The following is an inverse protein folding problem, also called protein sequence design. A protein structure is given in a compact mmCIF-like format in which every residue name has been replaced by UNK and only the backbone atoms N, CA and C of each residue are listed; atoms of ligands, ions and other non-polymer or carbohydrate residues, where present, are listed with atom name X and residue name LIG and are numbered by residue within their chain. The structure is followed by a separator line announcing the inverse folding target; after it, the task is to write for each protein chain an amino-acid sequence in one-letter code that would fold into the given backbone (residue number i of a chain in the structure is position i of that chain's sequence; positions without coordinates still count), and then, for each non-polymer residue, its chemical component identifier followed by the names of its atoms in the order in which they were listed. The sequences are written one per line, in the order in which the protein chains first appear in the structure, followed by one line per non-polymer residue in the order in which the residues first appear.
data_IF_151699756636
#
_entry.id   IF_151699756636
#
_cell.length_a   1.000
_cell.length_b   1.000
_cell.length_c   1.000
_cell.angle_alpha   90.00
_cell.angle_beta   90.00
_cell.angle_gamma   90.00
#
_symmetry.space_group_name_H-M   'P 1'
#
loop_
_entity.id
_entity.type
_entity.pdbx_description
1 polymer ?
#
# COMPACT_ATOMS: atom_id res chain seq x y z
N UNK A 1 4.95 -2.90 9.38
CA UNK A 1 5.80 -2.20 10.34
C UNK A 1 5.39 -1.69 11.77
N UNK A 2 3.80 -2.22 12.07
CA UNK A 2 3.84 -2.32 13.28
C UNK A 2 3.01 -1.06 13.99
N UNK A 3 4.03 0.41 13.58
CA UNK A 3 3.65 1.50 14.41
C UNK A 3 2.61 2.22 14.54
N UNK A 4 1.59 2.05 13.64
CA UNK A 4 0.19 1.92 14.05
C UNK A 4 -0.32 1.15 15.13
N UNK A 5 0.25 -0.27 15.10
CA UNK A 5 -1.00 -1.19 15.85
C UNK A 5 -0.37 -0.55 17.55
N UNK A 6 1.22 -0.29 17.64
CA UNK A 6 1.52 0.21 19.05
C UNK A 6 0.98 1.28 19.15
N UNK A 7 0.88 2.48 18.29
CA UNK A 7 0.04 3.42 18.84
C UNK A 7 -1.43 3.43 19.31
N UNK A 8 -2.31 2.72 18.54
CA UNK A 8 -3.30 2.26 19.34
C UNK A 8 -3.11 1.32 20.76
N UNK A 9 -2.21 0.54 20.80
CA UNK A 9 -2.14 -0.27 22.02
C UNK A 9 -1.70 0.80 22.97
N UNK A 10 -1.10 1.35 22.64
CA UNK A 10 -0.36 2.61 24.06
C UNK A 10 -1.91 3.19 24.28
N UNK A 11 -2.65 3.39 23.16
CA UNK A 11 -4.16 4.01 23.72
C UNK A 11 -4.87 3.12 24.29
N UNK A 12 -4.75 2.06 24.88
CA UNK A 12 -5.69 1.33 24.90
C UNK A 12 -6.59 0.38 24.35
N UNK A 13 -6.85 0.41 23.34
CA UNK A 13 -6.97 -0.45 22.19
C UNK A 13 -6.21 -1.83 22.30
N UNK A 14 -7.25 -2.97 22.39
CA UNK A 14 -7.10 -4.28 21.56
C UNK A 14 -6.49 -4.52 20.12
N UNK A 15 -5.23 -4.90 20.47
CA UNK A 15 -5.06 -5.24 18.76
C UNK A 15 -4.63 -6.31 17.67
N UNK A 16 -5.23 -6.53 17.37
CA UNK A 16 -4.76 -8.24 16.40
C UNK A 16 -3.82 -7.22 14.92
N UNK A 17 -3.26 -8.05 14.26
CA UNK A 17 -2.44 -7.86 12.93
C UNK A 17 -2.33 -8.75 12.03
N UNK A 18 -2.71 -8.68 10.86
CA UNK A 18 -2.57 -9.52 9.84
C UNK A 18 -1.16 -9.12 8.67
N UNK A 19 -0.57 -9.97 8.34
CA UNK A 19 0.38 -9.86 7.61
C UNK A 19 0.88 -11.28 6.66
N UNK A 20 1.05 -11.08 5.59
CA UNK A 20 1.94 -12.42 4.73
C UNK A 20 3.24 -12.15 5.05
N UNK A 21 3.67 -10.77 4.96
CA UNK A 21 5.33 -10.63 4.95
C UNK A 21 5.89 -11.27 5.70
N UNK A 22 6.58 -12.69 6.01
CA UNK A 22 7.41 -13.00 7.06
C UNK A 22 8.28 -11.66 7.61
N UNK A 23 9.36 -11.52 6.82
CA UNK A 23 9.62 -10.04 7.21
C UNK A 23 9.30 -8.85 8.07
N UNK A 24 8.19 -8.45 7.58
CA UNK A 24 7.25 -7.39 8.18
C UNK A 24 6.64 -7.85 9.30
N UNK A 25 6.27 -9.56 9.32
CA UNK A 25 5.69 -10.30 10.56
C UNK A 25 6.62 -10.45 11.81
N UNK A 26 8.12 -10.46 11.39
CA UNK A 26 8.81 -10.68 12.40
C UNK A 26 9.11 -9.23 13.38
N UNK A 27 9.14 -8.00 12.54
CA UNK A 27 9.13 -6.51 12.99
C UNK A 27 7.89 -5.97 13.94
N UNK A 28 6.84 -6.56 13.16
CA UNK A 28 5.22 -6.45 13.65
C UNK A 28 5.63 -7.54 15.23
N UNK A 29 5.65 -8.69 15.38
CA UNK A 29 6.17 -9.50 16.28
C UNK A 29 6.43 -8.55 17.32
N UNK A 30 7.80 -8.21 17.16
CA UNK A 30 8.21 -7.21 18.70
C UNK A 30 8.03 -6.46 18.92
N UNK A 31 6.65 -5.75 18.45
CA UNK A 31 6.39 -4.56 19.03
C UNK A 31 4.79 -5.21 19.28
N UNK A 32 4.29 -6.10 19.44
CA UNK A 32 2.90 -6.18 19.24
C UNK A 32 3.07 -7.03 20.96
N UNK A 33 2.39 -6.75 22.15
CA UNK A 33 2.07 -7.11 23.60
C UNK A 33 1.45 -8.62 23.59
N UNK A 34 1.80 -9.63 24.44
CA UNK A 34 1.42 -11.13 24.48
C UNK A 34 -0.32 -10.81 24.39
N UNK A 35 -0.67 -10.22 24.48
CA UNK A 35 -2.23 -10.27 24.52
C UNK A 35 -2.90 -9.89 22.68
N UNK A 36 -1.49 -9.51 21.91
CA UNK A 36 -1.89 -9.28 20.71
C UNK A 36 -2.19 -10.41 19.66
N UNK A 37 -2.36 -10.76 19.11
CA UNK A 37 -2.23 -11.89 17.94
C UNK A 37 -1.73 -11.25 16.76
N UNK A 38 -0.87 -12.07 16.21
CA UNK A 38 -0.34 -11.80 14.83
C UNK A 38 -0.64 -12.92 13.57
N UNK A 39 -1.45 -12.43 12.78
CA UNK A 39 -1.67 -13.47 11.65
C UNK A 39 -0.78 -14.08 10.57
N UNK A 40 -0.03 -14.73 10.50
CA UNK A 40 0.89 -14.91 9.14
C UNK A 40 0.52 -15.26 8.01
N UNK A 41 -0.76 -14.34 7.61
CA UNK A 41 -1.72 -15.01 6.41
C UNK A 41 -2.04 -13.60 5.56
N UNK A 42 -2.63 -13.77 4.73
CA UNK A 42 -3.27 -12.74 4.31
C UNK A 42 -4.48 -12.59 4.43
N UNK A 43 -5.47 -11.79 3.86
CA UNK A 43 -6.41 -10.85 5.09
C UNK A 43 -7.84 -12.09 3.84
N UNK A 44 -7.38 -12.09 3.02
CA UNK A 44 -8.47 -13.79 2.30
C UNK A 44 -8.44 -14.86 2.98
N UNK A 45 -7.72 -15.47 3.07
CA UNK A 45 -7.11 -16.50 4.06
C UNK A 45 -7.30 -16.45 5.24
N UNK A 46 -7.34 -15.43 6.22
CA UNK A 46 -7.53 -15.85 7.49
C UNK A 46 -8.67 -16.49 8.15
N UNK A 47 -8.73 -17.29 9.24
CA UNK A 47 -9.30 -18.14 10.00
C UNK A 47 -9.16 -17.86 11.40
N UNK A 48 -10.62 -17.25 11.66
CA UNK A 48 -10.80 -16.92 13.09
C UNK A 48 -11.85 -16.91 13.45
N UNK A 49 -12.10 -17.12 14.54
CA UNK A 49 -13.72 -16.39 15.36
C UNK A 49 -13.65 -15.10 15.77
N UNK A 50 -12.54 -14.64 16.14
CA UNK A 50 -12.51 -13.03 16.40
C UNK A 50 -13.42 -12.58 15.86
N UNK A 51 -14.32 -11.48 16.26
CA UNK A 51 -14.71 -10.22 15.86
C UNK A 51 -14.36 -9.13 16.49
N UNK A 52 -14.31 -8.31 15.58
CA UNK A 52 -13.74 -6.89 15.18
C UNK A 52 -14.47 -5.24 15.47
N UNK A 53 -14.49 -4.59 16.68
CA UNK A 53 -15.59 -3.56 16.34
C UNK A 53 -14.92 -2.12 15.34
N UNK A 54 -13.59 -2.33 14.24
CA UNK A 54 -12.91 -1.58 13.63
C UNK A 54 -11.77 -2.62 13.16
N UNK A 55 -12.14 -2.71 11.83
CA UNK A 55 -10.86 -2.95 10.68
C UNK A 55 -10.33 -1.74 10.30
N UNK A 56 -8.48 -1.91 10.20
CA UNK A 56 -8.16 -0.78 9.68
C UNK A 56 -7.29 -1.31 8.23
N UNK A 57 -7.44 -0.55 6.49
CA UNK A 57 -6.39 -0.74 6.20
C UNK A 57 -5.52 0.92 5.89
N UNK A 58 -4.47 0.85 6.22
CA UNK A 58 -3.08 1.65 6.06
C UNK A 58 -2.33 1.47 5.42
N UNK A 59 -2.34 2.09 3.81
CA UNK A 59 -1.46 1.80 2.44
C UNK A 59 -1.85 0.36 2.35
N UNK A 60 -2.90 -0.42 2.76
CA UNK A 60 -2.27 -1.97 2.64
C UNK A 60 -3.65 -2.62 1.48
N UNK A 61 -4.72 -2.08 1.32
CA UNK A 61 -6.21 -2.40 0.87
C UNK A 61 -5.83 -2.59 -0.71
N UNK A 62 -4.89 -1.76 -0.96
CA UNK A 62 -4.47 -2.01 -2.44
C UNK A 62 -3.88 -3.13 -3.34
N UNK A 63 -3.51 -4.06 -2.18
CA UNK A 63 -2.64 -5.51 -2.16
C UNK A 63 -4.04 -6.44 -1.90
N UNK A 64 -5.14 -6.27 -1.21
CA UNK A 64 -6.09 -6.93 -0.58
C UNK A 64 -7.26 -6.84 -2.48
N UNK A 65 -7.38 -8.20 -2.43
CA UNK A 65 -8.66 -8.26 -3.52
C UNK A 65 -9.78 -7.59 -3.26
N UNK A 66 -10.53 -6.76 -4.12
CA UNK A 66 -12.05 -6.16 -3.41
C UNK A 66 -12.80 -6.81 -2.85
N UNK A 67 -13.54 -7.76 -3.83
CA UNK A 67 -14.80 -8.32 -3.54
C UNK A 67 -14.51 -9.61 -2.38
N UNK A 68 -13.35 -9.97 -1.90
CA UNK A 68 -13.35 -11.56 -1.28
C UNK A 68 -12.69 -10.57 0.04
N UNK A 69 -11.93 -9.13 0.27
CA UNK A 69 -11.57 -8.49 1.35
C UNK A 69 -13.03 -7.80 1.75
N UNK A 70 -13.62 -7.38 1.07
CA UNK A 70 -14.80 -6.87 1.35
C UNK A 70 -15.82 -7.91 2.46
N UNK A 71 -15.96 -8.97 1.65
CA UNK A 71 -16.58 -10.24 1.94
C UNK A 71 -16.06 -10.44 3.63
N UNK A 72 -14.69 -10.75 3.37
CA UNK A 72 -13.95 -11.09 4.95
C UNK A 72 -14.14 -9.87 5.89
N UNK A 73 -14.22 -8.78 5.39
CA UNK A 73 -14.14 -7.63 6.83
C UNK A 73 -16.06 -7.68 6.94
N UNK A 74 -16.35 -7.71 5.76
CA UNK A 74 -17.75 -8.12 6.21
C UNK A 74 -17.87 -9.00 7.53
N UNK A 75 -17.72 -10.23 6.97
CA UNK A 75 -17.60 -11.41 7.96
C UNK A 75 -17.24 -10.83 9.50
N UNK A 76 -16.09 -10.45 9.98
CA UNK A 76 -15.18 -10.23 10.83
C UNK A 76 -15.23 -9.34 11.34
N UNK A 77 -16.21 -8.15 11.03
CA UNK A 77 -17.06 -7.04 12.00
C UNK A 77 -17.98 -7.17 12.52
N UNK A 78 -18.19 -6.87 13.64
CA UNK A 78 -19.36 -6.78 15.08
C UNK A 78 -20.67 -6.13 13.87
N UNK A 79 -21.26 -6.12 14.74
CA UNK A 79 -22.87 -5.10 14.20
C UNK A 79 -22.02 -3.58 14.37
N UNK A 80 -22.64 -2.58 13.99
CA UNK A 80 -22.27 -1.44 13.76
C UNK A 80 -20.55 -1.18 14.43
N UNK A 81 -19.78 -2.36 13.75
CA UNK A 81 -18.57 -2.06 13.69
C UNK A 81 -17.98 -1.16 12.48
N UNK A 82 -16.80 -0.95 12.03
CA UNK A 82 -16.22 -0.05 11.09
C UNK A 82 -15.05 -0.30 10.39
N UNK A 83 -14.86 -0.24 9.18
CA UNK A 83 -14.09 -0.40 8.26
C UNK A 83 -13.48 0.79 7.82
N UNK A 84 -12.21 1.07 7.84
CA UNK A 84 -11.59 2.31 7.82
C UNK A 84 -10.47 2.53 6.53
N UNK A 85 -10.81 2.51 5.51
CA UNK A 85 -9.26 1.92 4.71
C UNK A 85 -8.53 3.75 4.54
N UNK A 86 -7.93 4.16 4.76
CA UNK A 86 -6.72 4.88 4.15
C UNK A 86 -6.00 4.76 3.04
N UNK A 87 -5.62 5.17 1.65
CA UNK A 87 -5.06 3.97 0.93
C UNK A 87 -5.55 4.93 -0.29
N UNK A 88 -4.65 5.07 -1.94
CA UNK A 88 -4.65 5.27 -3.25
C UNK A 88 -5.25 4.64 -3.94
N UNK A 89 -6.20 5.19 -4.80
CA UNK A 89 -7.12 4.39 -5.95
C UNK A 89 -6.66 5.55 -7.10
N UNK A 90 -6.72 4.32 -7.97
CA UNK A 90 -6.58 5.09 -9.43
C UNK A 90 -8.02 5.83 -10.13
N UNK A 91 -7.69 6.97 -10.61
CA UNK A 91 -9.29 7.30 -11.68
C UNK A 91 -8.57 6.89 -12.78
N UNK A 92 -9.73 7.54 -13.31
CA UNK A 92 -10.26 6.84 -14.72
C UNK A 92 -10.04 8.51 -15.30
N UNK A 93 -8.56 9.31 -16.17
CA UNK A 93 -8.45 10.37 -16.83
C UNK A 93 -8.15 10.05 -18.70
N UNK A 94 -8.85 8.98 -18.83
CA UNK A 94 -8.13 9.06 -20.20
C UNK A 94 -6.53 8.69 -20.72
N UNK A 95 -5.83 8.73 -19.87
CA UNK A 95 -4.67 8.71 -20.33
C UNK A 95 -3.97 7.31 -19.06
N UNK A 96 -2.90 6.81 -19.41
CA UNK A 96 -2.28 5.77 -18.51
C UNK A 96 -1.66 6.08 -17.73
N UNK A 97 -1.33 6.15 -16.16
CA UNK A 97 -1.09 6.55 -15.61
C UNK A 97 0.27 6.36 -15.30
N UNK A 98 1.53 7.01 -15.53
CA UNK A 98 2.66 6.29 -14.91
C UNK A 98 3.16 5.79 -13.19
N UNK A 99 2.11 5.58 -12.33
CA UNK A 99 2.11 5.17 -11.02
C UNK A 99 1.56 4.45 -11.21
N UNK A 100 2.08 2.82 -10.99
CA UNK A 100 1.29 1.92 -10.26
C UNK A 100 0.22 1.52 -9.14
N UNK A 101 -0.22 0.81 -9.08
CA UNK A 101 -0.83 0.44 -7.67
C UNK A 101 -2.27 1.11 -7.64
N UNK A 102 -3.16 0.70 -6.81
CA UNK A 102 -4.49 1.02 -6.09
C UNK A 102 -5.17 0.82 -7.53
N UNK A 103 -6.67 0.36 -6.64
CA UNK A 103 -7.72 -0.42 -7.05
C UNK A 103 -8.31 0.88 -8.03
N UNK A 104 -9.03 0.66 -9.03
CA UNK A 104 -9.91 1.60 -9.74
C UNK A 104 -10.78 1.96 -8.88
N UNK A 105 -11.05 3.19 -8.35
CA UNK A 105 -12.26 3.86 -7.52
C UNK A 105 -13.37 3.37 -8.04
N UNK A 106 -13.82 3.50 -9.10
CA UNK A 106 -15.40 3.01 -9.48
C UNK A 106 -15.32 1.50 -9.71
N UNK A 107 -14.85 0.65 -9.74
CA UNK A 107 -14.64 -0.44 -8.78
C UNK A 107 -15.12 -1.16 -8.18
N UNK A 108 -14.12 0.13 -7.21
CA UNK A 108 -14.35 -0.45 -6.01
C UNK A 108 -15.59 0.11 -5.24
N UNK A 109 -16.61 1.09 -5.90
CA UNK A 109 -17.31 1.57 -5.30
C UNK A 109 -18.90 0.85 -5.83
N UNK A 110 -18.73 0.20 -7.09
CA UNK A 110 -19.79 -0.79 -7.52
C UNK A 110 -19.06 -2.18 -6.38
N UNK A 111 -18.23 -2.25 -6.18
CA UNK A 111 -17.71 -3.50 -5.02
C UNK A 111 -18.45 -3.52 -3.77
N UNK A 112 -18.00 -2.01 -2.89
CA UNK A 112 -18.69 -2.03 -1.75
C UNK A 112 -20.31 -1.47 -1.51
N UNK A 113 -20.53 -1.26 -2.78
CA UNK A 113 -22.28 -1.32 -2.54
C UNK A 113 -23.52 -2.70 -2.46
N UNK A 114 -22.78 -3.61 -2.67
CA UNK A 114 -22.95 -4.84 -3.12
C UNK A 114 -23.10 -5.40 -1.79
N UNK A 115 -22.54 -4.89 -0.80
CA UNK A 115 -22.28 -5.43 0.97
C UNK A 115 -23.04 -4.45 1.93
N UNK A 116 -23.39 -4.65 3.10
CA UNK A 116 -24.27 -4.23 3.72
C UNK A 116 -23.03 -2.99 4.85
N UNK A 117 -22.28 -2.19 3.76
CA UNK A 117 -21.73 -1.00 4.42
C UNK A 117 -22.08 -0.09 4.01
N UNK A 118 -22.42 1.36 5.08
CA UNK A 118 -23.15 2.50 4.65
C UNK A 118 -21.67 3.17 5.34
N UNK A 119 -21.26 4.53 4.05
CA UNK A 119 -20.30 5.29 3.92
C UNK A 119 -20.38 6.13 5.24
N UNK A 120 -19.90 6.63 6.00
CA UNK A 120 -19.28 8.04 7.04
C UNK A 120 -18.99 8.79 7.05
N UNK A 121 -17.64 8.29 6.61
CA UNK A 121 -16.75 9.41 6.07
C UNK A 121 -15.80 8.73 4.26
N UNK A 122 -15.96 9.93 3.57
CA UNK A 122 -15.25 9.88 2.64
C UNK A 122 -14.65 11.28 2.44
N UNK A 123 -13.15 11.66 2.50
CA UNK A 123 -12.14 12.74 2.57
C UNK A 123 -11.26 12.11 1.57
N UNK A 124 -10.94 12.90 0.12
CA UNK A 124 -9.68 12.82 -0.07
C UNK A 124 -8.94 13.95 0.11
N UNK A 125 -7.75 13.14 0.24
CA UNK A 125 -6.61 13.59 1.02
C UNK A 125 -5.19 13.51 0.36
N UNK A 126 -5.49 13.53 -1.26
CA UNK A 126 -4.89 13.75 -2.17
C UNK A 126 -3.80 14.88 -2.23
N UNK A 127 -4.29 16.21 -2.35
CA UNK A 127 -3.44 17.27 -2.46
C UNK A 127 -2.37 17.34 -1.29
N UNK A 128 -3.23 16.96 0.16
CA UNK A 128 -2.26 16.63 1.19
C UNK A 128 -1.24 15.63 1.19
N UNK A 129 -1.23 14.57 0.67
CA UNK A 129 -0.36 13.78 0.61
C UNK A 129 0.50 14.02 -0.39
N UNK A 130 0.24 14.02 -1.84
CA UNK A 130 0.59 14.58 -2.94
C UNK A 130 2.59 14.96 -2.84
N UNK A 131 2.96 16.35 -1.51
CA UNK A 131 3.67 16.60 -1.36
C UNK A 131 4.93 15.32 -0.86
N UNK A 132 4.58 13.83 -0.58
CA UNK A 132 5.25 13.15 -0.17
C UNK A 132 5.85 12.29 -1.39
N UNK A 133 5.36 12.45 -2.59
CA UNK A 133 5.36 12.39 -3.51
C UNK A 133 6.67 12.75 -4.20
N UNK A 134 6.29 14.39 -3.80
CA UNK A 134 7.68 15.03 -4.11
C UNK A 134 8.72 15.00 -3.85
N UNK A 135 9.17 14.36 -2.37
CA UNK A 135 10.29 13.85 -1.98
C UNK A 135 10.57 12.96 -2.50
N UNK A 136 9.74 11.86 -3.09
CA UNK A 136 10.35 10.77 -3.32
C UNK A 136 10.67 11.26 -5.19
N UNK A 137 9.95 11.76 -5.41
CA UNK A 137 11.35 12.03 -6.61
C UNK A 137 12.59 12.71 -6.55
N UNK A 138 12.11 13.38 -5.50
CA UNK A 138 13.79 14.10 -6.01
C UNK A 138 14.54 13.21 -4.93
N UNK A 139 14.32 12.63 -3.91
CA UNK A 139 15.18 10.97 -3.26
C UNK A 139 15.67 10.37 -4.66
N UNK A 140 15.01 10.25 -5.76
CA UNK A 140 14.82 9.36 -6.87
C UNK A 140 15.92 10.20 -7.77
N UNK A 141 15.92 11.42 -8.36
CA UNK A 141 16.26 11.81 -9.63
C UNK A 141 17.06 12.80 -8.83
N UNK A 142 17.80 12.79 -7.33
CA UNK A 142 19.08 13.79 -7.21
C UNK A 142 19.84 12.90 -6.70
N UNK A 143 19.62 11.81 -5.98
CA UNK A 143 20.11 10.95 -5.13
C UNK A 143 20.66 9.48 -5.63
N UNK A 144 19.79 9.04 -6.03
CA UNK A 144 19.71 7.64 -6.88
C UNK A 144 19.76 7.38 -8.21
N UNK A 145 19.69 8.20 -9.10
CA UNK A 145 19.88 8.06 -10.24
C UNK A 145 21.58 8.61 -10.77
N UNK A 146 22.04 9.39 -9.77
CA UNK A 146 23.62 10.41 -10.02
C UNK A 146 24.28 8.92 -9.65
N UNK A 147 24.21 8.48 -8.12
CA UNK A 147 24.91 6.80 -7.38
C UNK A 147 24.59 6.13 -8.54
N UNK A 148 23.53 5.63 -9.25
CA UNK A 148 23.63 4.33 -10.08
C UNK A 148 24.49 4.52 -11.40
N UNK A 149 24.36 5.87 -11.68
CA UNK A 149 25.27 6.13 -13.12
C UNK A 149 27.12 6.15 -12.80
N UNK A 150 27.00 6.74 -11.69
CA UNK A 150 28.39 6.68 -10.92
C UNK A 150 29.18 5.10 -10.73
N UNK A 151 28.17 4.30 -10.16
CA UNK A 151 28.39 2.78 -9.66
C UNK A 151 28.21 2.22 -10.75
N UNK A 152 27.75 2.35 -11.75
CA UNK A 152 27.92 1.85 -13.01
C UNK A 152 28.56 2.38 -14.21
N UNK A 153 29.66 3.45 -14.14
CA UNK A 153 30.72 4.01 -14.54
C UNK A 153 31.75 2.82 -13.90
N UNK A 154 32.00 3.08 -12.62
CA UNK A 154 32.82 2.80 -11.70
C UNK A 154 32.88 0.79 -11.85
N UNK A 155 31.98 0.31 -12.35
CA UNK A 155 31.95 -1.33 -12.28
C UNK A 155 32.23 -1.17 -13.88
N UNK A 156 32.26 -0.68 -14.53
CA UNK A 156 31.84 -0.89 -16.18
C UNK A 156 33.61 -0.67 -16.40
N UNK A 157 34.55 0.26 -15.72
CA UNK A 157 35.89 0.51 -15.99
C UNK A 157 36.43 -0.53 -15.32
N UNK A 158 36.29 -0.97 -13.76
CA UNK A 158 37.06 -1.72 -13.44
C UNK A 158 36.79 -3.30 -13.48
N UNK A 159 35.36 -3.50 -13.90
CA UNK A 159 35.02 -5.48 -14.10
C UNK A 159 34.26 -5.53 -15.22
N UNK A 160 34.88 -4.76 -16.38
CA UNK A 160 33.72 -4.45 -17.67
C UNK A 160 33.28 -6.42 -17.60
N UNK A 161 34.07 -7.21 -17.96
CA UNK A 161 33.03 -8.75 -18.20
C UNK A 161 31.94 -9.08 -17.18
N UNK A 162 32.38 -8.55 -15.83
CA UNK A 162 30.84 -9.00 -14.80
C UNK A 162 30.47 -8.17 -14.80
N UNK A 163 30.18 -7.12 -15.31
CA UNK A 163 29.40 -5.66 -15.51
C UNK A 163 28.43 -5.86 -16.86
N UNK A 164 29.22 -6.71 -18.18
CA UNK A 164 28.36 -7.23 -19.19
C UNK A 164 27.38 -8.28 -18.85
N UNK A 165 28.08 -9.81 -17.88
CA UNK A 165 27.06 -10.35 -17.83
C UNK A 165 26.35 -10.07 -16.85
N UNK A 166 25.95 -9.33 -15.89
CA UNK A 166 24.88 -8.94 -14.76
C UNK A 166 24.05 -7.74 -15.90
N UNK A 167 24.31 -7.01 -16.86
CA UNK A 167 23.38 -6.01 -17.63
C UNK A 167 22.84 -7.04 -18.22
N UNK A 168 23.22 -8.50 -19.05
CA UNK A 168 22.47 -9.21 -19.80
C UNK A 168 21.34 -9.65 -18.83
N UNK A 169 22.19 -10.19 -17.76
CA UNK A 169 21.09 -10.93 -16.64
C UNK A 169 19.60 -10.33 -16.31
N UNK A 170 20.40 -9.19 -15.50
CA UNK A 170 19.39 -8.21 -15.29
C UNK A 170 18.59 -7.38 -16.01
N UNK A 171 19.17 -7.38 -17.54
CA UNK A 171 18.30 -6.69 -18.39
C UNK A 171 17.15 -6.01 -18.65
N UNK A 172 15.92 -7.11 -18.02
CA UNK A 172 14.40 -6.68 -17.65
C UNK A 172 14.04 -6.06 -16.71
N UNK A 173 14.85 -6.72 -15.78
CA UNK A 173 14.51 -5.75 -14.10
C UNK A 173 14.95 -4.15 -14.16
N UNK A 174 16.01 -4.44 -15.07
CA UNK A 174 17.02 -2.92 -15.36
C UNK A 174 15.85 -1.84 -16.14
N UNK A 175 15.43 -2.16 -16.91
CA UNK A 175 14.36 -1.64 -17.74
C UNK A 175 13.28 -1.13 -17.21
N UNK A 176 12.55 -2.64 -16.71
CA UNK A 176 11.36 -2.24 -15.76
C UNK A 176 11.68 -0.80 -14.40
N UNK A 177 12.63 -1.25 -14.19
CA UNK A 177 12.97 -0.02 -12.73
C UNK A 177 13.61 1.29 -13.73
N UNK A 178 13.98 1.45 -14.71
CA UNK A 178 14.43 2.53 -15.25
C UNK A 178 12.92 3.44 -15.74
N UNK A 179 11.88 2.92 -16.13
CA UNK A 179 10.94 2.95 -17.02
C UNK A 179 9.59 3.64 -15.57
N UNK A 180 9.89 2.73 -14.68
CA UNK A 180 8.71 2.98 -13.62
C UNK A 180 9.49 4.51 -12.68
N UNK A 181 11.00 4.02 -12.23
CA UNK A 181 11.47 5.24 -11.49
C UNK A 181 12.48 5.83 -12.15
N UNK A 182 13.20 5.95 -13.45
CA UNK A 182 13.61 7.25 -13.40
C UNK A 182 13.16 7.58 -14.90
N UNK A 183 11.78 7.85 -14.94
CA UNK A 183 11.06 8.18 -16.57
C UNK A 183 10.32 9.86 -16.01
N UNK A 184 11.18 10.22 -14.81
CA UNK A 184 10.74 11.76 -14.02
C UNK A 184 9.20 11.51 -14.26
N UNK A 185 8.38 10.71 -14.79
CA UNK A 185 7.14 10.90 -14.70
C UNK A 185 6.46 10.69 -13.16
N UNK A 186 7.47 10.46 -12.21
CA UNK A 186 6.60 9.96 -10.48
C UNK A 186 6.54 11.69 -9.95
N UNK A 187 5.61 12.18 -10.17
CA UNK A 187 5.54 13.40 -9.76
C UNK A 187 4.27 14.20 -9.02
N UNK A 188 4.30 14.97 -8.12
CA UNK A 188 3.15 15.26 -7.25
C UNK A 188 2.25 15.59 -8.21
N UNK A 189 2.23 16.11 -9.25
CA UNK A 189 1.04 16.37 -10.39
C UNK A 189 0.75 15.72 -10.81
N UNK A 190 1.52 14.26 -11.58
CA UNK A 190 0.94 13.62 -12.34
C UNK A 190 0.12 12.55 -10.97
N UNK A 191 0.70 12.50 -9.93
CA UNK A 191 -0.12 11.41 -9.12
C UNK A 191 -1.56 12.26 -8.54
N UNK A 192 -1.65 13.80 -8.45
CA UNK A 192 -2.97 14.41 -8.09
C UNK A 192 -3.64 13.82 -9.54
N UNK A 193 -3.04 13.83 -10.74
CA UNK A 193 -4.23 13.60 -12.02
C UNK A 193 -4.80 11.83 -12.04
N UNK A 194 -3.42 11.24 -11.68
CA UNK A 194 -3.82 9.77 -12.05
C UNK A 194 -4.08 9.05 -10.16
N UNK A 195 -4.50 9.49 -9.30
CA UNK A 195 -4.65 8.78 -8.43
C UNK A 195 -5.65 9.60 -7.46
N UNK A 196 -6.42 9.05 -6.58
CA UNK A 196 -7.43 10.08 -5.64
C UNK A 196 -6.93 9.04 -4.47
N UNK A 197 -6.34 9.92 -3.51
CA UNK A 197 -6.17 9.22 -1.75
C UNK A 197 -6.93 9.73 -0.88
N UNK A 198 -7.59 8.34 -0.24
CA UNK A 198 -8.94 8.51 0.17
C UNK A 198 -8.52 7.74 1.95
N UNK A 199 -9.51 8.75 2.36
CA UNK A 199 -10.02 8.37 4.08
C UNK A 199 -11.32 7.95 3.61
N UNK A 200 -11.64 6.32 3.80
CA UNK A 200 -13.17 6.19 3.49
C UNK A 200 -13.11 5.64 5.20
N UNK A 201 -14.05 5.97 5.86
CA UNK A 201 -15.07 4.98 6.94
C UNK A 201 -16.17 4.38 6.48
N UNK A 202 -16.39 3.49 6.43
CA UNK A 202 -17.68 2.91 6.57
C UNK A 202 -18.30 2.04 7.56
N UNK A 203 -19.46 2.30 7.76
CA UNK A 203 -20.29 1.21 8.84
C UNK A 203 -21.35 0.09 8.50
N UNK A 204 -20.76 -1.22 8.96
CA UNK A 204 -21.10 -1.96 8.98
C UNK A 204 -22.74 -1.89 9.71
N UNK A 205 -23.83 -2.65 8.09
CA UNK A 205 -25.24 -2.08 9.09
C UNK A 205 -25.84 -4.00 9.08
N UNK A 206 -26.37 -4.12 9.54
CA UNK A 206 -27.23 -5.38 10.40
C UNK A 206 -28.23 -5.68 8.91
#
# INVERSE_FOLDING_TARGET
SGELAKKLIDKGYSVDCVSPSSFLSDTIQAKLPPQSTLYRTTLEDLETDHRYDLIIFSESFQYVKIRSGLSKCNHLLNHNGHLLICDFFSIETGSKSPLRGGHKMSKFVETIDQFTFENIIDLDITKETAPTIGILDKLLTEFLIPSKDLSSKYLSSNFPMITKLLKWKLKKRIEKINHVYMSGQITAESFIKHKSYRLLLYQKKV
#
